data_IF_114564030686
#
_entry.id   IF_114564030686
#
_cell.length_a   1.000
_cell.length_b   1.000
_cell.length_c   1.000
_cell.angle_alpha   90.00
_cell.angle_beta   90.00
_cell.angle_gamma   90.00
#
_symmetry.space_group_name_H-M   'P 1'
#
loop_
_entity.id
_entity.type
_entity.pdbx_description
1 polymer ?
#
# COMPACT_ATOMS: atom_id res chain seq x y z
N UNK A 1 2.62 79.69 23.27
CA UNK A 1 3.64 78.97 22.47
C UNK A 1 3.92 77.56 22.88
N UNK A 2 4.48 76.16 21.88
CA UNK A 2 4.86 75.12 22.94
C UNK A 2 3.33 74.45 22.51
N UNK A 3 3.14 73.12 21.63
CA UNK A 3 3.46 72.64 20.83
C UNK A 3 4.07 71.36 21.37
N UNK A 4 3.80 70.37 21.61
CA UNK A 4 4.04 69.10 21.65
C UNK A 4 2.80 68.15 22.25
N UNK A 5 1.41 67.82 21.98
CA UNK A 5 0.72 67.10 21.81
C UNK A 5 0.82 66.01 20.29
N UNK A 6 1.55 65.45 20.23
CA UNK A 6 1.24 64.24 19.29
C UNK A 6 2.30 62.84 19.41
N UNK A 7 1.88 62.27 20.40
CA UNK A 7 2.56 60.46 20.91
C UNK A 7 1.37 60.04 21.94
N UNK A 8 0.25 60.05 20.96
CA UNK A 8 -1.25 59.33 21.65
C UNK A 8 -1.31 58.02 20.83
N UNK A 9 -1.22 56.89 20.74
CA UNK A 9 -1.33 55.23 20.18
C UNK A 9 -0.69 54.69 19.74
N UNK A 10 -0.71 53.57 19.89
CA UNK A 10 0.33 52.03 19.52
C UNK A 10 0.90 51.63 20.49
N UNK A 11 0.86 50.70 21.80
CA UNK A 11 1.39 49.72 22.21
C UNK A 11 0.26 48.86 23.13
N UNK A 12 -0.77 48.48 22.19
CA UNK A 12 -1.83 46.98 22.65
C UNK A 12 -1.18 46.00 21.52
N UNK A 13 -0.50 45.00 21.95
CA UNK A 13 0.16 44.41 21.15
C UNK A 13 -0.40 43.15 22.24
N UNK A 14 -1.72 41.86 21.74
CA UNK A 14 -2.43 40.27 22.75
C UNK A 14 -1.21 39.50 22.48
N UNK A 15 -0.90 39.28 23.26
CA UNK A 15 -0.02 38.33 24.09
C UNK A 15 -0.75 36.73 23.91
N UNK A 16 -1.16 36.35 22.44
CA UNK A 16 -1.71 35.09 22.26
C UNK A 16 -0.53 33.85 21.94
N UNK A 17 -0.21 34.23 23.07
CA UNK A 17 0.60 32.66 22.74
C UNK A 17 -0.04 31.40 21.81
N UNK A 18 0.00 30.95 20.54
CA UNK A 18 -0.41 29.84 20.22
C UNK A 18 0.00 29.36 20.40
N UNK A 19 -0.53 28.06 21.55
CA UNK A 19 -0.03 26.49 21.37
C UNK A 19 -0.91 25.82 20.20
N UNK A 20 -0.32 26.05 19.39
CA UNK A 20 0.27 24.82 18.03
C UNK A 20 0.88 23.94 18.48
N UNK A 21 0.20 22.65 18.75
CA UNK A 21 0.92 21.59 19.00
C UNK A 21 1.70 21.29 17.86
N UNK A 22 3.10 20.91 18.42
CA UNK A 22 3.95 20.40 17.32
C UNK A 22 3.45 18.95 17.78
N UNK A 23 2.41 18.40 17.02
CA UNK A 23 2.28 17.02 16.73
C UNK A 23 3.70 16.62 16.28
N UNK A 24 4.99 15.88 16.75
CA UNK A 24 5.79 15.07 15.73
C UNK A 24 5.66 14.37 14.93
N UNK A 25 5.61 15.26 13.59
CA UNK A 25 5.35 14.42 12.33
C UNK A 25 6.44 13.12 12.13
N UNK A 26 6.18 11.85 12.47
CA UNK A 26 7.08 10.85 12.21
C UNK A 26 8.43 11.47 11.23
N UNK A 27 9.73 11.18 11.59
CA UNK A 27 10.58 11.48 10.76
C UNK A 27 9.84 10.86 9.21
N UNK A 28 10.48 12.28 8.28
CA UNK A 28 10.05 11.40 6.69
C UNK A 28 10.48 9.95 5.92
N UNK A 29 10.80 9.18 6.92
CA UNK A 29 11.63 7.85 6.66
C UNK A 29 11.02 7.12 5.44
N UNK A 30 10.23 7.93 4.96
CA UNK A 30 9.48 7.07 3.39
C UNK A 30 11.09 6.33 2.86
N UNK A 31 11.39 7.34 2.37
CA UNK A 31 12.60 6.89 1.40
C UNK A 31 13.34 5.66 2.07
N UNK A 32 13.48 5.10 3.00
CA UNK A 32 14.64 4.25 3.83
C UNK A 32 13.03 3.09 4.27
N UNK A 33 11.70 3.38 3.41
CA UNK A 33 11.23 1.95 4.14
C UNK A 33 9.67 1.89 2.46
N UNK A 34 10.12 2.60 1.26
CA UNK A 34 8.89 2.93 0.33
C UNK A 34 9.88 2.71 -0.54
N UNK A 35 11.28 2.28 -0.82
CA UNK A 35 11.35 2.24 -2.28
C UNK A 35 12.22 0.55 -2.25
N UNK A 36 11.82 0.42 -3.45
CA UNK A 36 12.57 -1.11 -4.24
C UNK A 36 14.22 -0.84 -3.85
N UNK A 37 14.18 -1.74 -2.88
CA UNK A 37 16.13 -1.71 -2.49
C UNK A 37 15.62 -2.95 -1.37
N UNK A 38 17.16 -3.15 -0.55
CA UNK A 38 17.53 -4.51 0.35
C UNK A 38 16.41 -3.95 2.03
N UNK A 39 16.01 -2.38 2.43
CA UNK A 39 15.85 -2.22 3.27
C UNK A 39 16.63 -1.84 3.87
N UNK A 40 16.58 -1.11 5.22
CA UNK A 40 17.48 -0.88 6.43
C UNK A 40 18.49 -2.45 7.00
N UNK A 41 17.56 -3.47 6.79
CA UNK A 41 18.38 -4.57 7.59
C UNK A 41 19.00 -5.19 6.20
N UNK A 42 20.47 -5.45 6.87
CA UNK A 42 21.16 -5.93 4.94
C UNK A 42 20.95 -7.41 4.69
N UNK A 43 20.96 -8.02 3.75
CA UNK A 43 20.56 -9.41 3.08
C UNK A 43 21.14 -10.05 4.44
N UNK A 44 22.07 -10.31 4.43
CA UNK A 44 23.29 -10.94 5.26
C UNK A 44 22.23 -11.30 6.53
N UNK A 45 21.78 -10.19 7.24
CA UNK A 45 21.57 -10.79 7.96
C UNK A 45 19.56 -10.69 8.37
N UNK A 46 19.32 -10.47 6.90
CA UNK A 46 17.94 -10.80 6.62
C UNK A 46 16.98 -12.22 6.55
N UNK A 47 15.85 -12.23 6.32
CA UNK A 47 15.06 -13.50 6.12
C UNK A 47 15.45 -14.20 5.03
N UNK A 48 15.26 -15.59 5.08
CA UNK A 48 15.33 -16.16 3.64
C UNK A 48 13.80 -15.99 3.06
N UNK A 49 13.58 -16.48 1.75
CA UNK A 49 12.67 -16.21 0.94
C UNK A 49 11.76 -17.00 1.46
N UNK A 50 12.08 -18.56 2.17
CA UNK A 50 10.80 -19.12 2.75
C UNK A 50 10.40 -18.68 3.62
N UNK A 51 11.07 -17.97 4.89
CA UNK A 51 10.82 -17.21 6.21
C UNK A 51 10.10 -16.45 5.79
N UNK A 52 10.24 -15.02 4.46
CA UNK A 52 9.26 -14.73 4.20
C UNK A 52 7.72 -15.43 3.73
N UNK A 53 8.10 -16.20 2.94
CA UNK A 53 6.42 -16.38 2.09
C UNK A 53 6.26 -16.89 3.58
N UNK A 54 6.93 -17.79 4.63
CA UNK A 54 6.01 -18.36 5.77
C UNK A 54 5.43 -17.55 6.71
N UNK A 55 6.47 -16.23 7.33
CA UNK A 55 6.27 -15.74 8.54
C UNK A 55 5.76 -14.05 7.74
N UNK A 56 6.31 -13.57 7.07
CA UNK A 56 6.15 -12.01 6.72
C UNK A 56 5.25 -12.09 5.86
N UNK A 57 5.35 -12.71 4.88
CA UNK A 57 3.85 -12.41 3.63
C UNK A 57 2.24 -12.25 4.40
N UNK A 58 1.93 -13.47 5.31
CA UNK A 58 0.82 -13.60 5.52
C UNK A 58 0.15 -12.06 6.57
N UNK A 59 1.50 -11.44 6.78
CA UNK A 59 1.38 -10.47 7.76
C UNK A 59 0.44 -9.15 6.54
N UNK A 60 1.24 -8.74 5.81
CA UNK A 60 0.69 -8.33 4.34
C UNK A 60 -0.32 -8.59 3.61
N UNK A 61 -0.48 -9.92 3.76
CA UNK A 61 -1.82 -10.33 3.12
C UNK A 61 -3.29 -10.18 4.28
N UNK A 62 -2.97 -10.12 4.98
CA UNK A 62 -3.65 -9.85 6.42
C UNK A 62 -4.32 -8.34 5.85
N UNK A 63 -3.37 -7.24 5.67
CA UNK A 63 -3.96 -5.65 5.15
C UNK A 63 -4.50 -6.04 4.28
N UNK A 64 -4.04 -6.35 3.03
CA UNK A 64 -5.04 -6.62 1.67
C UNK A 64 -6.17 -7.29 1.82
N UNK A 65 -6.64 -8.12 2.56
CA UNK A 65 -7.80 -8.95 2.80
C UNK A 65 -8.74 -7.98 3.81
N UNK A 66 -8.45 -7.24 4.76
CA UNK A 66 -9.20 -6.22 5.42
C UNK A 66 -9.77 -5.66 4.21
N UNK A 67 -9.00 -4.85 3.59
CA UNK A 67 -9.50 -3.75 2.86
C UNK A 67 -10.16 -4.23 1.25
N UNK A 68 -9.81 -5.54 1.13
CA UNK A 68 -10.15 -6.10 -0.37
C UNK A 68 -12.40 -6.12 0.55
N UNK A 69 -12.50 -6.80 2.10
CA UNK A 69 -13.65 -7.20 2.30
C UNK A 69 -14.43 -5.83 2.37
N UNK A 70 -13.73 -4.77 2.94
CA UNK A 70 -14.40 -3.27 3.01
C UNK A 70 -14.96 -3.03 1.62
N UNK A 71 -14.04 -3.17 0.38
CA UNK A 71 -14.27 -3.36 -0.75
C UNK A 71 -15.78 -3.88 -1.97
N UNK A 72 -16.30 -5.01 -0.86
CA UNK A 72 -17.07 -5.90 -1.49
C UNK A 72 -16.48 -7.45 -1.41
N UNK A 73 -15.55 -7.93 -0.71
CA UNK A 73 -15.18 -9.05 -1.36
C UNK A 73 -14.54 -9.56 -2.15
N UNK A 74 -14.32 -8.66 -2.91
CA UNK A 74 -13.75 -9.64 -4.78
C UNK A 74 -12.49 -9.05 -5.05
N UNK A 75 -11.18 -10.03 -5.37
CA UNK A 75 -10.27 -9.21 -5.55
C UNK A 75 -9.78 -10.05 -6.50
N UNK A 76 -9.45 -9.02 -7.60
CA UNK A 76 -8.89 -9.19 -9.31
C UNK A 76 -7.36 -9.13 -9.50
N UNK A 77 -7.06 -10.59 -10.09
CA UNK A 77 -5.88 -10.07 -10.26
C UNK A 77 -5.15 -10.50 -11.94
N UNK A 78 -4.05 -9.87 -11.77
CA UNK A 78 -4.03 -9.56 -13.52
C UNK A 78 -2.72 -10.28 -13.74
N UNK A 79 -2.54 -11.86 -14.01
CA UNK A 79 -0.91 -11.89 -13.97
C UNK A 79 -1.02 -13.45 -13.17
N UNK A 80 0.49 -13.56 -12.93
CA UNK A 80 1.49 -14.47 -11.96
C UNK A 80 2.15 -13.72 -11.36
N UNK A 81 2.40 -14.34 -10.00
CA UNK A 81 3.40 -13.54 -9.20
C UNK A 81 5.02 -14.08 -9.87
N UNK A 82 5.75 -12.94 -9.99
CA UNK A 82 6.93 -13.17 -10.49
C UNK A 82 8.55 -13.15 -9.56
N UNK A 83 9.46 -14.10 -9.83
CA UNK A 83 10.84 -14.11 -9.24
C UNK A 83 11.58 -13.69 -9.88
N UNK A 84 12.17 -12.36 -9.85
CA UNK A 84 13.37 -11.76 -10.51
C UNK A 84 14.76 -12.03 -9.77
N UNK A 85 15.93 -11.60 -10.13
CA UNK A 85 16.94 -11.20 -9.43
C UNK A 85 17.26 -9.60 -9.04
N UNK A 86 17.33 -9.72 -8.01
CA UNK A 86 17.96 -8.35 -7.82
C UNK A 86 19.02 -7.55 -8.32
N UNK A 87 18.80 -6.16 -8.20
CA UNK A 87 19.73 -5.34 -9.08
C UNK A 87 21.18 -5.80 -8.26
N UNK A 88 21.24 -5.95 -7.54
CA UNK A 88 23.05 -6.26 -6.75
C UNK A 88 23.65 -7.41 -7.27
N UNK A 89 25.35 -6.89 -7.36
CA UNK A 89 26.00 -8.15 -8.15
C UNK A 89 26.04 -9.38 -7.78
N UNK A 90 25.81 -9.67 -6.77
CA UNK A 90 25.46 -11.13 -6.56
C UNK A 90 24.11 -11.96 -7.25
N UNK A 91 24.53 -12.41 -7.73
CA UNK A 91 23.70 -13.80 -9.05
C UNK A 91 22.65 -14.85 -7.91
N UNK A 92 22.44 -14.37 -6.83
CA UNK A 92 21.97 -15.83 -6.15
C UNK A 92 20.70 -15.02 -5.12
N UNK A 93 20.45 -13.78 -5.09
CA UNK A 93 19.14 -13.25 -4.31
C UNK A 93 18.41 -12.87 -5.10
N UNK A 94 16.96 -12.53 -5.01
CA UNK A 94 15.66 -12.77 -4.99
C UNK A 94 15.07 -11.66 -4.42
N UNK A 95 14.53 -10.90 -5.84
CA UNK A 95 13.17 -10.32 -5.57
C UNK A 95 11.51 -10.70 -5.79
N UNK A 96 10.78 -10.38 -4.88
CA UNK A 96 9.20 -11.25 -5.26
C UNK A 96 8.28 -10.41 -5.73
N UNK A 97 8.00 -9.98 -7.34
CA UNK A 97 6.67 -9.29 -7.37
C UNK A 97 5.66 -10.07 -7.60
N UNK A 98 4.50 -9.64 -6.27
CA UNK A 98 3.23 -10.55 -6.08
C UNK A 98 2.60 -9.50 -7.33
N UNK A 99 1.81 -10.32 -7.73
CA UNK A 99 0.70 -10.06 -8.80
C UNK A 99 -0.07 -9.02 -9.00
N UNK A 100 -0.20 -7.71 -10.10
CA UNK A 100 -1.51 -6.88 -9.37
C UNK A 100 -2.26 -7.20 -9.25
N UNK A 101 -2.98 -6.51 -8.58
CA UNK A 101 -4.47 -7.07 -7.86
C UNK A 101 -5.22 -5.56 -7.87
N UNK A 102 -6.40 -5.42 -7.94
CA UNK A 102 -7.51 -4.99 -8.48
C UNK A 102 -8.66 -4.77 -7.39
N UNK A 103 -8.96 -4.06 -6.82
CA UNK A 103 -10.38 -3.88 -6.28
C UNK A 103 -11.10 -2.81 -6.44
N UNK A 104 -12.37 -2.49 -6.04
CA UNK A 104 -13.66 -1.29 -6.24
C UNK A 104 -12.55 -0.36 -5.16
N UNK A 105 -12.66 0.88 -5.98
CA UNK A 105 -12.85 2.35 -4.89
C UNK A 105 -13.33 1.81 -3.47
N UNK A 106 -13.25 2.53 -2.10
CA UNK A 106 -13.78 2.36 -1.71
C UNK A 106 -12.95 4.08 -1.20
N UNK A 107 -14.05 4.85 -0.02
CA UNK A 107 -13.55 6.32 0.45
C UNK A 107 -12.00 6.22 0.86
N UNK A 108 -11.24 7.35 0.42
CA UNK A 108 -9.31 7.24 0.31
C UNK A 108 -9.48 7.62 1.80
N UNK A 109 -10.21 8.14 3.18
CA UNK A 109 -9.61 8.15 4.44
C UNK A 109 -9.92 6.93 5.08
N UNK A 110 -10.96 6.33 4.54
CA UNK A 110 -11.33 5.17 4.78
C UNK A 110 -10.28 3.61 4.75
N UNK A 111 -10.00 3.61 3.33
CA UNK A 111 -8.54 3.35 3.25
C UNK A 111 -7.50 3.42 4.11
N UNK A 112 -7.00 4.60 3.98
CA UNK A 112 -6.18 5.08 4.57
C UNK A 112 -5.83 5.03 6.12
N UNK A 113 -6.96 4.83 7.01
CA UNK A 113 -7.14 4.16 7.88
C UNK A 113 -7.07 3.40 8.12
N UNK A 114 -7.82 2.04 7.80
CA UNK A 114 -7.64 0.93 7.22
C UNK A 114 -6.31 0.15 7.31
N UNK A 115 -5.25 0.84 6.50
CA UNK A 115 -3.77 0.53 6.10
C UNK A 115 -2.89 0.80 7.00
N UNK A 116 -3.56 2.03 7.44
CA UNK A 116 -2.15 2.66 8.84
C UNK A 116 -2.25 1.46 10.04
N UNK A 117 -3.96 1.51 10.13
CA UNK A 117 -4.02 0.34 11.89
C UNK A 117 -3.34 -0.45 11.42
N UNK A 118 -3.63 -1.34 9.95
CA UNK A 118 -3.23 -2.86 9.57
C UNK A 118 -1.88 -2.43 10.12
N UNK A 119 -0.78 -1.37 9.27
CA UNK A 119 0.57 -1.21 9.33
C UNK A 119 0.97 -1.33 10.80
N UNK A 120 0.44 -0.59 11.91
CA UNK A 120 0.37 -0.57 13.00
C UNK A 120 0.43 -1.79 13.80
N UNK A 121 -0.86 -2.70 13.55
CA UNK A 121 -1.04 -4.09 14.24
C UNK A 121 0.10 -4.51 14.01
N UNK A 122 0.95 -4.68 13.08
CA UNK A 122 1.62 -6.06 12.57
C UNK A 122 3.24 -5.21 12.64
N UNK A 123 3.38 -4.27 13.15
CA UNK A 123 4.52 -3.19 13.23
C UNK A 123 5.52 -2.65 11.91
N UNK A 124 4.89 -2.24 11.18
CA UNK A 124 5.50 -1.84 9.86
C UNK A 124 5.20 -0.16 9.69
N UNK A 125 6.05 0.07 8.79
CA UNK A 125 6.07 1.38 9.02
C UNK A 125 4.65 1.52 7.49
N UNK A 126 4.29 3.07 7.66
CA UNK A 126 3.38 3.40 6.71
C UNK A 126 3.65 5.04 6.56
N UNK A 127 2.85 5.02 4.93
CA UNK A 127 3.10 6.47 4.91
C UNK A 127 1.61 6.69 3.71
N UNK A 128 1.35 7.48 2.98
CA UNK A 128 0.27 7.99 2.30
C UNK A 128 0.41 9.66 1.90
N UNK A 129 0.13 9.58 0.70
CA UNK A 129 -0.06 11.32 0.01
C UNK A 129 -1.41 11.66 0.30
N UNK A 130 -1.08 13.27 0.51
CA UNK A 130 -2.77 13.84 1.28
C UNK A 130 -2.99 14.85 0.12
N UNK A 131 -2.26 14.58 -0.86
CA UNK A 131 -2.61 15.61 -1.89
C UNK A 131 -2.82 14.57 -3.19
N UNK A 132 -4.14 14.55 -4.28
CA UNK A 132 -4.21 13.95 -5.80
C UNK A 132 -3.13 14.17 -6.64
N UNK A 133 -2.47 13.47 -7.01
CA UNK A 133 -1.71 13.41 -8.50
C UNK A 133 -2.34 12.77 -9.83
N UNK A 134 -1.33 13.28 -11.00
CA UNK A 134 -1.84 12.60 -12.46
C UNK A 134 -3.48 12.63 -12.62
N UNK A 135 -3.32 12.56 -13.75
CA UNK A 135 -4.61 12.30 -14.98
C UNK A 135 -5.71 11.24 -14.03
N UNK A 136 -5.08 10.03 -12.81
CA UNK A 136 -6.19 9.33 -12.70
C UNK A 136 -6.66 10.00 -11.37
N UNK A 137 -5.91 11.22 -10.56
CA UNK A 137 -6.66 11.48 -9.60
C UNK A 137 -6.04 11.07 -8.33
N UNK A 138 -4.29 10.06 -8.50
CA UNK A 138 -4.15 9.13 -7.33
C UNK A 138 -3.90 10.10 -6.37
N UNK A 139 -3.73 9.11 -5.17
CA UNK A 139 -3.11 9.08 -4.35
C UNK A 139 -3.42 7.62 -3.69
N UNK A 140 -1.69 7.50 -2.92
CA UNK A 140 -1.55 6.29 -2.68
C UNK A 140 -1.29 6.37 -0.57
N UNK A 141 -1.40 4.71 -0.50
CA UNK A 141 -1.25 4.55 0.82
C UNK A 141 -0.02 3.79 1.06
N UNK A 142 1.02 3.32 1.64
CA UNK A 142 1.72 2.31 1.64
C UNK A 142 2.63 1.98 2.66
N UNK A 143 2.99 0.76 3.03
CA UNK A 143 3.41 -0.07 4.04
C UNK A 143 4.61 -0.78 3.67
N UNK A 144 5.48 -1.18 4.82
CA UNK A 144 7.13 -0.79 4.50
C UNK A 144 7.55 -1.68 6.02
N UNK A 145 8.89 -2.45 5.64
CA UNK A 145 9.77 -2.93 6.71
C UNK A 145 10.83 -2.84 6.89
N UNK A 146 11.93 -3.12 7.85
CA UNK A 146 13.07 -3.19 7.37
C UNK A 146 13.86 -4.03 6.27
N UNK A 147 13.22 -5.11 6.07
CA UNK A 147 13.69 -5.81 5.29
C UNK A 147 13.41 -5.49 3.63
N UNK A 148 13.05 -4.10 3.32
CA UNK A 148 12.76 -3.78 2.58
C UNK A 148 11.25 -4.25 1.44
N UNK A 149 10.52 -5.11 2.11
CA UNK A 149 9.39 -5.03 1.79
C UNK A 149 8.49 -3.90 1.66
N UNK A 150 7.26 -3.95 0.80
CA UNK A 150 6.97 -2.56 0.20
C UNK A 150 5.11 -3.04 -0.37
N UNK A 151 4.10 -2.38 0.38
CA UNK A 151 2.82 -2.69 -0.25
C UNK A 151 2.14 -1.42 -0.35
N UNK A 152 1.71 -1.28 -1.45
CA UNK A 152 0.92 -0.01 -2.04
C UNK A 152 -0.05 -0.11 -2.70
N UNK A 153 -0.99 0.70 -1.94
CA UNK A 153 -2.47 0.88 -2.97
C UNK A 153 -2.43 2.13 -3.34
N UNK A 154 -2.55 2.31 -4.70
CA UNK A 154 -2.94 2.90 -5.67
C UNK A 154 -4.58 3.27 -5.52
N UNK A 155 -5.29 4.02 -4.90
CA UNK A 155 -6.03 4.73 -4.71
C UNK A 155 -6.59 5.85 -6.23
N UNK A 156 -7.28 5.17 -7.54
CA UNK A 156 -7.56 5.83 -8.45
C UNK A 156 -8.90 6.39 -8.44
N UNK A 157 -9.04 7.80 -7.93
CA UNK A 157 -10.46 8.32 -8.02
C UNK A 157 -11.34 7.96 -9.36
N UNK A 158 -10.61 8.37 -10.56
CA UNK A 158 -11.01 9.04 -11.89
C UNK A 158 -11.47 7.38 -12.19
N UNK A 159 -10.96 6.54 -12.29
CA UNK A 159 -11.15 4.88 -12.30
C UNK A 159 -12.32 4.33 -11.55
N UNK A 160 -12.47 4.76 -10.51
CA UNK A 160 -13.14 3.86 -9.44
C UNK A 160 -12.54 2.71 -8.92
N UNK A 161 -11.76 2.52 -8.68
CA UNK A 161 -10.69 1.24 -8.19
C UNK A 161 -9.21 1.89 -7.60
N UNK A 162 -8.74 0.12 -6.73
CA UNK A 162 -7.87 0.78 -6.12
C UNK A 162 -6.89 -0.11 -6.42
N UNK A 163 -5.48 -0.06 -7.18
CA UNK A 163 -4.58 -0.88 -7.48
C UNK A 163 -3.44 -1.50 -6.36
N UNK A 164 -3.13 -2.27 -6.04
CA UNK A 164 -2.58 -3.25 -5.15
C UNK A 164 -1.33 -3.57 -6.10
N UNK A 165 0.13 -3.24 -4.98
CA UNK A 165 0.82 -3.67 -5.46
C UNK A 165 2.05 -4.35 -4.00
N UNK A 166 2.47 -5.60 -4.44
CA UNK A 166 3.04 -6.25 -3.48
C UNK A 166 4.31 -6.47 -3.88
N UNK A 167 5.53 -6.06 -3.10
CA UNK A 167 6.88 -5.95 -3.58
C UNK A 167 7.42 -7.11 -2.04
N UNK A 168 8.77 -7.48 -2.49
CA UNK A 168 8.73 -8.27 -1.61
C UNK A 168 10.75 -7.80 -1.44
N UNK A 169 10.87 -6.89 -0.29
CA UNK A 169 12.61 -6.86 -0.46
C UNK A 169 13.52 -8.29 -1.17
N UNK A 170 15.06 -8.10 -0.96
CA UNK A 170 15.87 -8.52 -1.76
C UNK A 170 16.39 -9.28 -0.71
N UNK A 171 16.46 -11.03 -1.10
CA UNK A 171 16.64 -12.00 -0.32
C UNK A 171 17.13 -12.95 -0.12
N UNK A 172 18.32 -14.11 -0.02
CA UNK A 172 18.47 -15.09 -0.23
C UNK A 172 17.87 -16.43 0.48
N UNK A 173 17.61 -16.90 -1.05
CA UNK A 173 16.75 -18.06 -0.71
C UNK A 173 17.70 -19.31 0.21
N UNK A 174 16.98 -20.28 1.26
CA UNK A 174 17.72 -21.11 2.15
C UNK A 174 18.41 -22.04 2.00
N UNK A 175 18.10 -22.25 0.25
CA UNK A 175 18.77 -23.48 -0.45
C UNK A 175 19.36 -22.87 -1.52
N UNK A 176 20.25 -23.55 -1.89
CA UNK A 176 21.24 -22.63 -3.20
C UNK A 176 20.01 -23.08 -4.24
N UNK A 177 19.68 -22.45 -5.40
CA UNK A 177 19.03 -22.25 -6.65
C UNK A 177 19.78 -23.47 -7.83
N UNK A 178 19.33 -24.26 -7.79
CA UNK A 178 19.78 -24.82 -9.31
C UNK A 178 20.02 -23.91 -10.42
N UNK A 179 20.97 -23.94 -10.81
CA UNK A 179 21.52 -22.88 -12.14
C UNK A 179 20.64 -23.59 -13.60
N UNK A 180 20.70 -24.47 -13.31
CA UNK A 180 19.61 -25.16 -14.75
C UNK A 180 18.09 -25.01 -14.59
N UNK A 181 17.71 -24.42 -13.41
CA UNK A 181 16.18 -24.07 -13.40
C UNK A 181 15.58 -22.63 -13.39
N UNK A 182 14.54 -22.12 -14.06
CA UNK A 182 14.70 -20.58 -14.41
C UNK A 182 14.14 -20.08 -13.10
N UNK A 183 14.53 -18.51 -12.72
CA UNK A 183 13.78 -18.39 -11.30
C UNK A 183 12.48 -17.96 -11.20
N UNK A 184 11.28 -17.92 -12.50
CA UNK A 184 10.22 -18.10 -13.17
C UNK A 184 9.70 -19.22 -12.62
N UNK A 185 10.24 -20.53 -12.21
CA UNK A 185 10.06 -21.42 -11.63
C UNK A 185 9.62 -21.74 -10.11
N UNK A 186 10.51 -20.62 -9.14
CA UNK A 186 10.87 -20.83 -8.07
C UNK A 186 8.94 -20.74 -7.51
N UNK A 187 9.03 -21.97 -5.91
CA UNK A 187 7.46 -22.01 -5.97
C UNK A 187 6.74 -21.08 -5.27
N UNK A 188 6.15 -20.31 -5.82
CA UNK A 188 5.19 -19.41 -4.92
C UNK A 188 3.51 -19.30 -4.69
N UNK A 189 3.16 -19.68 -3.18
CA UNK A 189 1.50 -18.98 -3.34
C UNK A 189 0.77 -18.73 -4.28
N UNK A 190 -0.42 -19.85 -4.79
CA UNK A 190 -1.32 -18.92 -5.61
C UNK A 190 -2.05 -18.01 -5.14
N UNK A 191 -2.62 -17.07 -6.06
CA UNK A 191 -3.74 -16.16 -5.46
C UNK A 191 -4.54 -17.14 -4.17
N UNK A 192 -5.18 -18.23 -4.52
CA UNK A 192 -6.25 -18.68 -3.65
C UNK A 192 -5.87 -18.98 -2.81
N UNK A 193 -4.68 -19.59 -2.37
CA UNK A 193 -3.65 -20.04 -1.19
C UNK A 193 -3.26 -18.37 -0.27
N UNK A 194 -2.80 -17.65 -1.43
CA UNK A 194 -2.73 -16.14 -0.53
C UNK A 194 -4.16 -15.66 0.41
N UNK A 195 -5.18 -15.90 -0.35
CA UNK A 195 -6.82 -14.90 0.22
C UNK A 195 -7.54 -16.09 0.42
N UNK A 196 -7.42 -17.53 1.05
CA UNK A 196 -8.52 -18.67 1.09
C UNK A 196 -10.06 -18.01 1.47
N UNK A 197 -10.37 -17.13 1.82
CA UNK A 197 -11.02 -16.57 2.04
C UNK A 197 -12.22 -15.49 1.36
N UNK A 198 -11.07 -15.26 -0.03
CA UNK A 198 -11.66 -13.75 -0.81
C UNK A 198 -12.01 -14.84 -2.02
N UNK A 199 -12.96 -13.89 -2.87
CA UNK A 199 -13.39 -13.89 -4.43
C UNK A 199 -12.31 -14.08 -5.63
N UNK A 200 -11.36 -14.46 -6.23
CA UNK A 200 -10.40 -14.41 -7.10
C UNK A 200 -10.98 -14.59 -8.36
N UNK A 201 -11.57 -13.56 -9.26
CA UNK A 201 -10.87 -13.70 -10.05
C UNK A 201 -10.57 -12.45 -11.20
N UNK A 202 -9.91 -13.01 -12.74
CA UNK A 202 -9.56 -12.48 -13.29
C UNK A 202 -9.70 -10.60 -13.12
N UNK A 203 -8.84 -9.81 -13.09
CA UNK A 203 -8.67 -8.43 -12.98
C UNK A 203 -9.04 -8.13 -15.02
N UNK A 204 -8.86 -9.02 -15.64
CA UNK A 204 -8.83 -7.98 -17.06
C UNK A 204 -8.85 -9.14 -17.80
N UNK A 205 -10.09 -8.91 -18.73
CA UNK A 205 -10.30 -9.88 -20.19
C UNK A 205 -9.11 -9.63 -20.88
N UNK A 206 -8.71 -10.33 -21.92
CA UNK A 206 -7.74 -10.49 -23.23
C UNK A 206 -7.96 -9.55 -24.08
N UNK A 207 -8.84 -8.55 -23.95
CA UNK A 207 -8.98 -7.10 -24.45
C UNK A 207 -8.91 -6.25 -23.58
N UNK A 208 -8.30 -6.70 -22.21
CA UNK A 208 -8.29 -5.40 -21.34
C UNK A 208 -9.46 -5.01 -20.79
N UNK A 209 -10.52 -5.49 -20.83
CA UNK A 209 -11.72 -5.05 -20.22
C UNK A 209 -11.70 -5.56 -18.83
N UNK A 210 -12.40 -4.42 -17.80
CA UNK A 210 -12.27 -4.65 -16.59
C UNK A 210 -13.16 -5.97 -16.06
N UNK A 211 -13.20 -6.62 -15.19
CA UNK A 211 -14.05 -7.56 -14.88
C UNK A 211 -15.40 -6.95 -14.08
N UNK A 212 -16.61 -7.14 -14.37
CA UNK A 212 -17.76 -6.48 -14.12
C UNK A 212 -18.09 -6.78 -12.22
N UNK A 213 -17.18 -8.05 -11.86
CA UNK A 213 -17.32 -8.69 -10.82
C UNK A 213 -16.40 -6.99 -9.91
N UNK A 214 -15.63 -6.57 -10.23
CA UNK A 214 -14.70 -5.39 -9.73
C UNK A 214 -15.57 -4.13 -9.59
N UNK A 215 -16.80 -4.04 -10.19
CA UNK A 215 -17.62 -2.78 -9.94
C UNK A 215 -17.97 -2.35 -8.45
N UNK A 216 -18.12 -1.38 -7.82
CA UNK A 216 -18.49 -1.17 -6.96
C UNK A 216 -19.91 -1.00 -6.31
N UNK A 217 -20.27 -2.98 -5.76
CA UNK A 217 -21.78 -3.00 -5.13
C UNK A 217 -22.53 -2.04 -4.73
N UNK A 218 -21.87 -0.64 -4.61
CA UNK A 218 -23.01 0.44 -3.95
C UNK A 218 -23.67 1.26 -4.75
N UNK A 219 -24.88 0.09 -4.66
CA UNK A 219 -26.32 -0.01 -5.78
C UNK A 219 -27.30 -0.39 -5.51
N UNK A 220 -27.66 -1.22 -3.98
CA UNK A 220 -29.09 -1.66 -4.01
C UNK A 220 -29.35 -0.69 -2.81
N UNK A 221 -29.91 0.29 -2.71
CA UNK A 221 -30.65 0.62 -2.26
C UNK A 221 -32.31 1.76 -2.59
N UNK A 222 -33.39 1.56 -2.38
CA UNK A 222 -34.39 2.60 -2.92
C UNK A 222 -35.08 2.86 -4.48
N UNK A 223 -36.29 1.49 -4.29
CA UNK A 223 -37.51 1.56 -5.29
C UNK A 223 -38.30 0.50 -4.83
N UNK A 224 -38.67 0.65 -3.54
CA UNK A 224 -40.16 0.63 -3.24
C UNK A 224 -41.22 1.19 -3.74
N UNK A 225 -41.75 1.51 -4.41
CA UNK A 225 -42.96 1.59 -5.71
C UNK A 225 -43.77 1.70 -4.48
N UNK A 226 -44.29 2.11 -3.64
CA UNK A 226 -45.58 2.46 -2.63
C UNK A 226 -46.88 2.75 -3.75
N UNK A 227 -47.54 1.62 -4.27
CA UNK A 227 -48.57 1.99 -5.03
C UNK A 227 -49.98 1.50 -4.86
N UNK A 228 -50.41 1.63 -4.01
CA UNK A 228 -52.15 1.69 -3.34
C UNK A 228 -52.68 2.56 -2.99
#
# INVERSE_FOLDING_TARGET
MNRKQLAALMSSACVSLVLAACIPSPPDDAELYFGRGSGSIPISEGQTTEVHIRDTLPRYLGIIEEVVVESGGVLGVGGKNRVDGCLTTDTTDIDIHWDSMVIPAIDYEDLRRMVVEGAQRNGFGYSWDPVRRDKLNSRTVAVGDGYGNSLVFYHHEAQNRIVISLYSGCMLPSQPLDPDVPLSSYPLPSPEEMFPNLTIVQAFDDNGGENPELRSQSGVQSGVQTGE
#
